data_IF_645705156988
#
_entry.id   IF_645705156988
#
_cell.length_a   1.000
_cell.length_b   1.000
_cell.length_c   1.000
_cell.angle_alpha   90.00
_cell.angle_beta   90.00
_cell.angle_gamma   90.00
#
_symmetry.space_group_name_H-M   'P 1'
#
loop_
_entity.id
_entity.type
_entity.pdbx_description
1 polymer ?
#
# COMPACT_ATOMS: atom_id res chain seq x y z
N UNK A 1 -8.17 -11.36 3.48
CA UNK A 1 -7.15 -10.36 3.60
C UNK A 1 -7.64 -9.20 4.49
N UNK A 2 -7.11 -8.34 5.25
CA UNK A 2 -6.93 -6.82 6.27
C UNK A 2 -7.76 -6.11 5.28
N UNK A 3 -9.03 -5.51 5.54
CA UNK A 3 -9.40 -4.53 4.26
C UNK A 3 -8.73 -3.14 4.22
N UNK A 4 -8.53 -2.61 3.15
CA UNK A 4 -8.07 -1.32 2.68
C UNK A 4 -8.09 -0.61 3.63
N UNK A 5 -7.63 0.28 4.64
CA UNK A 5 -7.90 1.22 5.55
C UNK A 5 -8.31 3.01 4.41
N UNK A 6 -9.23 3.82 4.85
CA UNK A 6 -9.06 4.89 4.08
C UNK A 6 -7.81 6.00 3.79
N UNK A 7 -7.21 5.95 4.91
CA UNK A 7 -6.10 6.29 4.79
C UNK A 7 -4.69 5.40 3.77
N UNK A 8 -5.23 4.44 3.43
CA UNK A 8 -3.94 3.82 2.46
C UNK A 8 -4.59 4.38 1.00
N UNK A 9 -5.55 4.08 0.55
CA UNK A 9 -6.37 4.73 -0.41
C UNK A 9 -5.74 6.61 -0.91
N UNK A 10 -6.03 7.23 0.41
CA UNK A 10 -5.76 8.31 0.16
C UNK A 10 -3.87 9.01 -0.23
N UNK A 11 -2.88 8.00 0.01
CA UNK A 11 -1.19 7.69 0.55
C UNK A 11 -1.32 7.37 -1.08
N UNK A 12 -2.35 6.28 -1.72
CA UNK A 12 -2.02 5.91 -3.01
C UNK A 12 -2.37 7.08 -3.71
N UNK A 13 -2.54 8.60 -3.71
CA UNK A 13 -3.40 9.42 -4.35
C UNK A 13 -4.69 8.85 -5.43
N UNK A 14 -5.54 7.82 -4.89
CA UNK A 14 -6.28 7.26 -5.34
C UNK A 14 -7.95 8.55 -4.85
N UNK A 15 -7.76 9.30 -3.79
CA UNK A 15 -8.54 10.25 -3.61
C UNK A 15 -8.63 11.65 -4.07
N UNK A 16 -7.67 11.89 -4.62
CA UNK A 16 -7.26 13.32 -5.51
C UNK A 16 -8.05 13.79 -6.69
N UNK A 17 -8.95 12.87 -7.10
CA UNK A 17 -9.51 13.21 -8.16
C UNK A 17 -10.92 13.64 -8.15
N UNK A 18 -11.69 14.69 -7.74
CA UNK A 18 -12.54 14.98 -7.76
C UNK A 18 -13.74 15.04 -6.81
N UNK A 19 -13.58 15.16 -5.19
CA UNK A 19 -14.55 15.56 -4.51
C UNK A 19 -14.56 16.38 -3.58
N UNK A 20 -15.58 17.25 -4.23
CA UNK A 20 -16.68 18.41 -3.55
C UNK A 20 -17.27 17.20 -3.66
N UNK A 21 -18.24 17.22 -2.08
CA UNK A 21 -19.63 16.64 -1.34
C UNK A 21 -19.00 15.14 -0.57
N UNK A 22 -18.47 14.23 -0.92
CA UNK A 22 -18.78 13.41 -0.02
C UNK A 22 -17.44 12.46 -0.43
N UNK A 23 -16.62 12.55 0.72
CA UNK A 23 -15.42 11.44 0.69
C UNK A 23 -15.99 9.73 1.12
N UNK A 24 -16.70 9.45 0.00
CA UNK A 24 -16.90 7.76 0.30
C UNK A 24 -16.14 7.65 -0.94
N UNK A 25 -15.18 6.26 -0.09
CA UNK A 25 -14.49 5.02 -0.60
C UNK A 25 -15.29 4.43 -1.36
N UNK A 26 -14.87 4.04 -2.62
CA UNK A 26 -16.31 3.01 -3.49
C UNK A 26 -15.31 1.99 -3.48
N UNK A 27 -16.35 0.60 -3.49
CA UNK A 27 -15.58 -0.91 -3.70
C UNK A 27 -14.46 -0.64 -5.01
N UNK A 28 -14.92 0.74 -6.13
CA UNK A 28 -13.93 0.30 -6.78
C UNK A 28 -12.69 0.71 -6.89
N UNK A 29 -12.27 1.87 -6.09
CA UNK A 29 -11.23 2.47 -5.39
C UNK A 29 -10.45 1.11 -4.71
N UNK A 30 -10.96 0.83 -3.71
CA UNK A 30 -10.56 -0.42 -3.11
C UNK A 30 -9.69 -1.52 -4.04
N UNK A 31 -10.88 -2.13 -4.89
CA UNK A 31 -10.41 -2.83 -6.08
C UNK A 31 -9.22 -2.46 -6.54
N UNK A 32 -8.69 -1.13 -7.23
CA UNK A 32 -8.04 -0.51 -8.00
C UNK A 32 -6.65 -0.23 -7.18
N UNK A 33 -6.78 -0.26 -5.51
CA UNK A 33 -5.84 -0.34 -5.01
C UNK A 33 -5.25 -1.42 -4.85
N UNK A 34 -5.97 -2.59 -4.18
CA UNK A 34 -5.43 -3.94 -4.25
C UNK A 34 -4.91 -4.03 -5.69
N UNK A 35 -5.20 -3.97 -6.82
CA UNK A 35 -4.52 -4.29 -8.26
C UNK A 35 -2.88 -4.04 -7.81
N UNK A 36 -3.09 -2.79 -8.14
CA UNK A 36 -2.07 -1.85 -8.28
C UNK A 36 -0.36 -1.98 -6.80
N UNK A 37 -1.53 -1.98 -5.67
CA UNK A 37 -0.71 -2.00 -4.56
C UNK A 37 -0.92 -3.00 -2.95
N UNK A 38 0.06 -2.91 -2.18
CA UNK A 38 0.09 -3.95 -1.18
C UNK A 38 0.35 -3.13 0.00
N UNK A 39 -0.44 -3.59 1.30
CA UNK A 39 0.13 -3.24 2.16
C UNK A 39 1.14 -4.12 2.84
N UNK A 40 2.03 -3.16 3.49
CA UNK A 40 3.39 -4.29 4.34
C UNK A 40 2.85 -5.20 4.91
N UNK A 41 1.52 -5.55 5.50
CA UNK A 41 1.30 -6.79 5.88
C UNK A 41 1.39 -7.42 5.33
N UNK A 42 0.71 -7.07 4.03
CA UNK A 42 0.14 -8.38 3.07
C UNK A 42 1.40 -8.98 2.31
N UNK A 43 2.61 -7.93 1.84
CA UNK A 43 3.64 -8.17 1.35
C UNK A 43 4.48 -9.22 2.51
N UNK A 44 4.64 -8.55 3.43
CA UNK A 44 5.51 -9.38 4.88
C UNK A 44 5.02 -11.16 4.62
N UNK A 45 3.85 -11.15 4.56
CA UNK A 45 2.53 -12.61 4.68
C UNK A 45 3.46 -13.26 3.44
N UNK A 46 3.26 -12.98 2.29
CA UNK A 46 3.63 -13.08 0.86
C UNK A 46 4.98 -13.87 0.88
N UNK A 47 5.94 -12.81 1.70
CA UNK A 47 7.43 -12.96 1.30
C UNK A 47 8.04 -13.84 2.41
N UNK A 48 6.91 -14.17 3.75
CA UNK A 48 7.52 -15.29 4.72
C UNK A 48 8.09 -14.23 5.41
N UNK A 49 8.50 -12.98 5.24
CA UNK A 49 8.95 -11.97 6.37
C UNK A 49 8.54 -10.80 7.66
N UNK A 50 9.23 -10.77 8.94
CA UNK A 50 8.26 -10.13 9.59
C UNK A 50 8.25 -8.25 9.23
N UNK A 51 7.24 -7.88 9.41
CA UNK A 51 6.48 -6.32 8.83
C UNK A 51 7.45 -5.79 9.31
N UNK A 52 8.37 -5.49 10.41
CA UNK A 52 9.45 -4.62 10.65
C UNK A 52 10.77 -5.15 9.83
N UNK A 53 11.10 -6.17 9.39
CA UNK A 53 12.62 -6.67 8.81
C UNK A 53 12.23 -6.46 6.79
N UNK A 54 10.77 -5.96 6.62
CA UNK A 54 10.58 -5.90 5.45
C UNK A 54 10.79 -4.66 4.43
N UNK A 55 10.45 -3.32 5.18
CA UNK A 55 11.43 -2.28 4.86
C UNK A 55 12.80 -2.33 4.47
N UNK A 56 13.45 -2.44 5.35
CA UNK A 56 15.14 -2.84 4.84
C UNK A 56 15.65 -3.73 4.43
N UNK A 57 14.73 -4.89 3.99
CA UNK A 57 14.69 -6.23 3.02
C UNK A 57 14.39 -5.97 1.47
N UNK A 58 13.46 -4.93 1.48
CA UNK A 58 13.34 -4.13 0.03
C UNK A 58 13.91 -3.17 -0.24
N UNK A 59 14.25 -2.26 0.59
CA UNK A 59 15.55 -1.12 0.14
C UNK A 59 16.99 -2.06 -0.21
N UNK A 60 17.22 -2.83 0.37
CA UNK A 60 18.10 -3.87 -0.23
C UNK A 60 18.37 -4.16 -1.53
N UNK A 61 17.05 -4.21 -1.87
CA UNK A 61 16.56 -5.24 -3.65
C UNK A 61 16.38 -3.52 -3.87
N UNK A 62 16.93 -2.21 -3.67
CA UNK A 62 16.39 -0.95 -4.48
C UNK A 62 14.72 -0.82 -4.67
N UNK A 63 14.24 -1.50 -3.69
CA UNK A 63 12.42 -1.29 -3.92
C UNK A 63 12.26 -0.15 -2.33
N UNK A 64 11.57 0.81 -3.01
CA UNK A 64 11.47 1.81 -2.75
C UNK A 64 9.55 2.04 -2.19
N UNK A 65 9.15 2.22 -0.59
CA UNK A 65 7.92 2.32 -0.73
C UNK A 65 7.09 3.13 -1.69
N UNK A 66 5.58 2.99 -2.41
CA UNK A 66 5.33 3.78 -3.14
C UNK A 66 4.62 5.54 -1.90
N UNK A 67 4.00 4.87 -0.71
CA UNK A 67 4.15 6.23 0.00
C UNK A 67 3.99 5.35 1.50
N UNK A 68 4.61 6.31 2.49
CA UNK A 68 4.54 6.32 3.78
C UNK A 68 3.76 6.80 4.24
N UNK A 69 3.15 5.94 5.63
CA UNK A 69 1.55 5.79 6.43
C UNK A 69 2.08 6.54 8.05
N UNK A 70 1.18 7.36 8.64
CA UNK A 70 1.17 7.04 9.98
C UNK A 70 2.77 7.25 11.05
N UNK A 71 3.18 8.54 9.96
CA UNK A 71 4.17 9.11 10.51
C UNK A 71 5.75 7.97 10.15
N UNK A 72 5.29 7.21 9.04
CA UNK A 72 6.18 6.39 8.88
C UNK A 72 6.16 5.01 9.46
N UNK A 73 5.21 4.67 10.41
CA UNK A 73 5.34 3.41 10.68
C UNK A 73 4.06 1.72 9.84
N UNK A 74 3.89 2.64 8.96
CA UNK A 74 3.07 1.69 8.19
C UNK A 74 3.20 2.69 6.25
N UNK A 75 3.51 1.14 5.30
CA UNK A 75 4.16 1.63 3.93
C UNK A 75 3.07 0.74 3.11
N UNK A 76 3.00 1.58 2.07
CA UNK A 76 2.41 0.66 0.74
C UNK A 76 3.34 0.88 -0.12
N UNK A 77 3.34 -0.52 -0.85
CA UNK A 77 3.92 -0.77 -1.79
C UNK A 77 3.85 -1.15 -2.67
N UNK A 78 4.10 -0.92 -3.76
CA UNK A 78 3.63 -1.55 -6.11
C UNK A 78 4.26 -3.04 -5.51
N UNK A 79 2.88 -3.26 -6.03
CA UNK A 79 2.74 -5.24 -6.03
C UNK A 79 3.58 -5.26 -7.51
N UNK A 80 4.05 -4.45 -8.48
CA UNK A 80 4.46 -4.98 -9.34
C UNK A 80 6.27 -4.62 -9.34
N UNK A 81 6.72 -4.15 -8.65
CA UNK A 81 8.14 -4.08 -7.86
C UNK A 81 8.44 -5.41 -6.77
N UNK A 82 7.20 -5.64 -6.28
CA UNK A 82 7.61 -6.63 -5.19
C UNK A 82 7.57 -8.09 -5.27
N UNK A 83 6.41 -8.13 -6.12
CA UNK A 83 5.78 -9.74 -6.84
C UNK A 83 6.33 -9.68 -8.01
N UNK A 84 7.22 -8.74 -8.46
CA UNK A 84 8.20 -9.08 -9.74
C UNK A 84 9.43 -10.11 -9.93
N UNK A 85 9.71 -10.09 -8.79
CA UNK A 85 10.76 -11.30 -8.45
C UNK A 85 10.76 -12.99 -8.88
#
# INVERSE_FOLDING_TARGET
MPAPNVTWLVAAGLLGNGATGDRCITKGDVRVFNETYASTAEVARALGVSARALKPFLSERGIEPAASLHNGNRYVWRRAEVFKG
#
